data_IF_921506988742
#
_entry.id   IF_921506988742
#
_cell.length_a   1.000
_cell.length_b   1.000
_cell.length_c   1.000
_cell.angle_alpha   90.00
_cell.angle_beta   90.00
_cell.angle_gamma   90.00
#
_symmetry.space_group_name_H-M   'P 1'
#
loop_
_entity.id
_entity.type
_entity.pdbx_description
1 polymer ?
#
# COMPACT_ATOMS: atom_id res chain seq x y z
N UNK A 1 -50.54 -6.45 33.82
CA UNK A 1 -49.52 -6.82 34.91
C UNK A 1 -48.21 -7.52 33.84
N UNK A 2 -47.07 -6.97 34.08
CA UNK A 2 -46.36 -7.50 33.74
C UNK A 2 -45.34 -8.81 32.68
N UNK A 3 -44.95 -8.57 31.74
CA UNK A 3 -43.50 -7.94 31.65
C UNK A 3 -43.02 -7.98 30.15
N UNK A 4 -42.17 -6.95 29.68
CA UNK A 4 -40.95 -6.73 28.80
C UNK A 4 -40.06 -7.81 28.94
N UNK A 5 -39.64 -8.39 28.04
CA UNK A 5 -38.26 -8.66 28.48
C UNK A 5 -37.44 -8.58 26.78
N UNK A 6 -36.77 -7.70 26.88
CA UNK A 6 -35.29 -7.13 26.09
C UNK A 6 -34.49 -8.24 24.84
N UNK A 7 -34.45 -7.59 24.11
CA UNK A 7 -33.13 -7.24 23.54
C UNK A 7 -32.64 -8.47 23.19
N UNK A 8 -32.25 -9.19 21.60
CA UNK A 8 -30.75 -9.01 21.90
C UNK A 8 -30.82 -9.14 20.15
N UNK A 9 -30.60 -7.85 19.94
CA UNK A 9 -29.98 -7.60 18.55
C UNK A 9 -28.15 -7.99 18.03
N UNK A 10 -28.61 -9.12 17.35
CA UNK A 10 -27.79 -9.83 16.37
C UNK A 10 -27.43 -9.63 14.95
N UNK A 11 -27.73 -8.25 14.80
CA UNK A 11 -27.63 -7.84 13.35
C UNK A 11 -26.32 -8.72 12.47
N UNK A 12 -26.51 -9.62 11.83
CA UNK A 12 -25.45 -10.42 11.31
C UNK A 12 -25.11 -9.61 10.39
N UNK A 13 -24.19 -8.85 10.56
CA UNK A 13 -23.64 -7.85 9.62
C UNK A 13 -22.61 -9.06 8.53
N UNK A 14 -23.81 -9.17 7.51
CA UNK A 14 -23.20 -9.94 6.32
C UNK A 14 -22.21 -8.94 5.44
N UNK A 15 -21.22 -8.83 6.36
CA UNK A 15 -19.84 -7.82 5.54
C UNK A 15 -19.58 -8.50 4.41
N UNK A 16 -20.45 -7.92 2.94
CA UNK A 16 -20.06 -8.43 1.97
C UNK A 16 -18.48 -7.58 2.05
N UNK A 17 -17.62 -8.28 1.84
CA UNK A 17 -16.00 -8.06 1.22
C UNK A 17 -16.67 -8.33 -0.30
N UNK A 18 -16.81 -7.03 -1.24
CA UNK A 18 -16.51 -7.03 -2.43
C UNK A 18 -15.35 -7.30 -2.58
N UNK A 19 -15.25 -8.37 -3.44
CA UNK A 19 -13.96 -8.72 -4.14
C UNK A 19 -13.49 -8.11 -4.98
N UNK A 20 -12.62 -6.84 -5.16
CA UNK A 20 -12.29 -5.84 -5.35
C UNK A 20 -11.06 -6.98 -6.55
N UNK A 21 -12.03 -7.58 -7.69
CA UNK A 21 -11.49 -7.92 -9.00
C UNK A 21 -10.38 -6.79 -9.11
N UNK A 22 -9.25 -6.44 -8.41
CA UNK A 22 -8.06 -6.05 -9.60
C UNK A 22 -7.74 -6.34 -10.80
N UNK A 23 -8.70 -5.77 -12.01
CA UNK A 23 -8.28 -5.82 -13.07
C UNK A 23 -6.85 -6.51 -13.23
N UNK A 24 -6.59 -7.76 -13.22
CA UNK A 24 -5.13 -7.81 -13.97
C UNK A 24 -5.17 -7.40 -15.26
N UNK A 25 -4.75 -6.33 -15.39
CA UNK A 25 -3.69 -5.93 -16.89
C UNK A 25 -2.62 -7.06 -17.01
N UNK A 26 -2.68 -8.28 -17.35
CA UNK A 26 -1.61 -9.18 -17.55
C UNK A 26 -0.79 -8.15 -18.82
N UNK A 27 0.34 -7.64 -17.96
CA UNK A 27 1.45 -7.44 -18.53
C UNK A 27 2.58 -8.20 -18.20
N UNK A 28 3.14 -9.16 -18.90
CA UNK A 28 4.44 -9.57 -18.38
C UNK A 28 5.33 -8.50 -17.82
N UNK A 29 5.61 -8.44 -16.27
CA UNK A 29 6.31 -7.59 -15.97
C UNK A 29 7.69 -7.36 -16.41
N UNK A 30 8.08 -7.09 -17.70
CA UNK A 30 9.30 -6.38 -18.43
C UNK A 30 10.05 -5.82 -17.35
N UNK A 31 10.74 -6.21 -16.13
CA UNK A 31 11.60 -5.21 -15.70
C UNK A 31 12.68 -5.78 -15.92
N UNK A 32 13.77 -4.61 -15.74
CA UNK A 32 15.33 -5.25 -15.63
C UNK A 32 16.20 -6.22 -15.81
N UNK A 33 17.30 -6.58 -15.94
CA UNK A 33 18.18 -7.47 -15.51
C UNK A 33 18.15 -7.07 -13.75
N UNK A 34 18.38 -7.91 -12.62
CA UNK A 34 18.69 -7.33 -11.53
C UNK A 34 17.95 -6.35 -10.63
N UNK A 35 16.78 -6.17 -11.75
CA UNK A 35 15.35 -5.11 -10.47
C UNK A 35 14.68 -5.51 -8.96
N UNK A 36 15.19 -4.76 -8.30
CA UNK A 36 14.54 -4.96 -6.79
C UNK A 36 13.85 -3.25 -6.41
N UNK A 37 12.35 -3.46 -6.80
CA UNK A 37 11.38 -2.42 -6.34
C UNK A 37 10.19 -2.89 -5.93
N UNK A 38 9.23 -1.78 -6.57
CA UNK A 38 7.85 -1.75 -6.45
C UNK A 38 6.86 -2.72 -7.45
N UNK A 39 6.14 -4.28 -7.07
CA UNK A 39 5.71 -4.71 -8.16
C UNK A 39 5.08 -3.71 -9.12
N UNK A 40 4.33 -2.99 -8.47
CA UNK A 40 3.26 -2.03 -9.38
C UNK A 40 4.11 -0.88 -9.20
N UNK A 41 4.50 0.26 -10.75
CA UNK A 41 4.54 1.60 -10.94
C UNK A 41 3.21 2.55 -10.28
N UNK A 42 1.81 1.63 -10.73
CA UNK A 42 0.58 2.59 -9.99
C UNK A 42 -0.15 1.60 -9.97
N UNK A 43 -0.60 2.58 -8.80
CA UNK A 43 -2.10 1.97 -7.94
C UNK A 43 -3.04 3.02 -7.85
N UNK A 44 -4.35 2.80 -8.07
CA UNK A 44 -5.89 3.46 -7.53
C UNK A 44 -6.47 2.82 -7.08
N UNK A 45 -6.84 3.82 -5.95
CA UNK A 45 -7.23 3.48 -5.03
C UNK A 45 -8.64 4.57 -4.75
N UNK A 46 -9.53 3.64 -4.35
CA UNK A 46 -11.10 4.68 -3.98
C UNK A 46 -11.94 4.08 -2.93
N UNK A 47 -11.65 5.45 -1.82
CA UNK A 47 -12.52 5.31 -0.35
C UNK A 47 -13.21 6.51 -0.38
N UNK A 48 -14.61 6.02 0.74
CA UNK A 48 -15.05 7.15 1.19
C UNK A 48 -14.66 7.81 2.03
N UNK A 49 -14.94 9.47 1.95
CA UNK A 49 -14.41 10.54 2.37
C UNK A 49 -14.18 10.30 4.31
N UNK A 50 -15.03 9.82 4.59
CA UNK A 50 -15.35 9.18 6.13
C UNK A 50 -14.01 8.51 6.82
N UNK A 51 -13.92 7.58 6.16
CA UNK A 51 -12.51 6.77 6.19
C UNK A 51 -11.43 7.26 6.55
N UNK A 52 -11.60 6.89 8.02
CA UNK A 52 -10.17 7.32 8.72
C UNK A 52 -9.09 7.51 8.48
N UNK A 53 -8.70 5.73 8.52
CA UNK A 53 -7.24 5.29 8.03
C UNK A 53 -7.67 3.45 7.44
N UNK A 54 -6.86 3.35 6.60
CA UNK A 54 -6.52 1.60 6.34
C UNK A 54 -5.10 1.64 6.19
N UNK A 55 -5.01 0.36 5.95
CA UNK A 55 -3.84 -0.62 5.79
C UNK A 55 -3.61 -0.92 4.34
N UNK A 56 -2.91 -0.40 4.02
CA UNK A 56 -2.78 -0.68 2.16
C UNK A 56 -1.16 -1.33 1.87
N UNK A 57 -1.72 -2.85 1.58
CA UNK A 57 0.06 -3.91 1.24
C UNK A 57 0.13 -3.39 0.03
N UNK A 58 2.11 -3.13 0.25
CA UNK A 58 2.62 -3.23 -0.75
C UNK A 58 3.76 -4.24 -1.57
N UNK A 59 3.62 -4.73 -2.38
CA UNK A 59 4.59 -5.54 -2.75
C UNK A 59 6.07 -5.27 -3.74
N UNK A 60 6.79 -5.63 -2.57
CA UNK A 60 8.37 -5.24 -3.23
C UNK A 60 9.02 -7.05 -3.68
N UNK A 61 9.70 -6.82 -4.90
CA UNK A 61 10.08 -7.76 -6.21
C UNK A 61 11.35 -7.82 -5.97
N UNK A 62 12.36 -8.97 -6.53
CA UNK A 62 13.10 -8.94 -7.48
C UNK A 62 13.26 -9.68 -8.59
N UNK A 63 14.06 -10.08 -9.36
CA UNK A 63 13.66 -10.67 -10.26
C UNK A 63 14.58 -11.62 -10.57
N UNK A 64 15.67 -11.64 -9.44
CA UNK A 64 16.51 -12.77 -9.32
C UNK A 64 16.40 -13.16 -7.82
N UNK A 65 16.60 -14.48 -7.87
CA UNK A 65 16.71 -14.47 -5.97
C UNK A 65 17.79 -14.38 -5.37
N UNK A 66 18.19 -13.79 -4.20
CA UNK A 66 19.33 -13.67 -3.40
C UNK A 66 20.23 -14.42 -2.66
N UNK A 67 21.23 -15.35 -2.52
CA UNK A 67 21.82 -15.93 -1.24
C UNK A 67 22.10 -15.62 -0.20
N UNK A 68 21.66 -14.33 0.06
CA UNK A 68 21.83 -13.26 0.96
C UNK A 68 20.93 -12.12 1.04
N UNK A 69 20.21 -11.35 2.13
CA UNK A 69 18.86 -10.67 2.63
C UNK A 69 19.70 -9.42 1.33
N UNK A 70 18.37 -8.94 1.27
CA UNK A 70 18.61 -7.85 0.24
C UNK A 70 17.61 -6.58 0.76
N UNK A 71 18.00 -5.24 1.51
CA UNK A 71 17.17 -4.69 2.24
C UNK A 71 17.22 -3.44 0.98
N UNK A 72 15.87 -2.79 0.88
CA UNK A 72 15.55 -1.58 0.41
C UNK A 72 14.80 -0.71 1.35
N UNK A 73 15.28 0.65 0.92
CA UNK A 73 14.82 1.68 1.94
C UNK A 73 13.37 2.55 0.96
N UNK A 74 12.39 2.66 2.02
CA UNK A 74 11.28 3.40 1.56
C UNK A 74 11.30 4.52 1.71
N UNK A 75 10.86 5.65 1.32
CA UNK A 75 10.84 6.91 1.19
C UNK A 75 8.96 7.34 0.74
N UNK A 76 8.67 8.45 1.30
CA UNK A 76 7.57 9.35 1.08
C UNK A 76 7.70 11.00 0.76
N UNK A 77 7.16 11.58 -0.13
CA UNK A 77 7.41 13.09 0.09
C UNK A 77 7.17 13.43 1.48
N UNK A 78 7.65 14.65 2.23
CA UNK A 78 7.27 15.36 3.70
C UNK A 78 6.33 15.94 2.63
N UNK A 79 4.84 15.62 4.17
CA UNK A 79 3.94 17.04 3.73
C UNK A 79 4.03 18.46 3.20
N UNK A 80 3.10 18.81 2.65
CA UNK A 80 3.48 19.66 2.35
C UNK A 80 2.94 21.11 3.25
N UNK A 81 3.58 22.40 3.64
CA UNK A 81 3.58 22.99 4.96
C UNK A 81 2.19 23.26 4.50
N UNK A 82 1.70 23.22 5.97
CA UNK A 82 0.03 23.39 6.40
C UNK A 82 -0.80 22.25 6.26
N UNK A 83 -0.28 20.99 5.84
CA UNK A 83 -1.04 19.54 5.23
C UNK A 83 -0.86 18.25 6.59
N UNK A 84 -1.61 18.12 6.78
CA UNK A 84 -1.52 16.82 7.39
C UNK A 84 -1.20 15.22 6.25
N UNK A 85 -0.33 14.46 6.96
CA UNK A 85 0.15 13.49 6.14
C UNK A 85 -0.97 12.42 6.30
N UNK A 86 -1.26 12.38 4.66
CA UNK A 86 -2.12 11.30 3.44
C UNK A 86 -1.81 9.99 3.68
N UNK A 87 -0.30 9.18 3.94
CA UNK A 87 0.39 8.50 3.55
C UNK A 87 1.30 8.27 5.12
N UNK A 88 2.19 6.90 6.07
CA UNK A 88 2.59 7.42 6.57
C UNK A 88 3.51 5.63 6.09
N UNK A 89 4.52 5.89 6.33
CA UNK A 89 5.44 4.12 6.29
C UNK A 89 5.17 3.75 7.71
N UNK A 90 5.04 2.37 8.14
CA UNK A 90 5.18 1.59 8.72
C UNK A 90 6.35 1.28 9.43
N UNK A 91 7.26 1.29 8.16
CA UNK A 91 8.62 0.39 8.15
C UNK A 91 9.40 1.79 7.41
N UNK A 92 10.52 1.98 7.36
CA UNK A 92 11.69 2.51 6.42
C UNK A 92 12.48 2.04 5.96
N UNK A 93 12.90 0.73 6.28
CA UNK A 93 13.26 -0.41 5.52
C UNK A 93 12.81 -1.59 5.47
N UNK A 94 12.35 -2.44 4.32
CA UNK A 94 11.72 -4.01 4.08
C UNK A 94 13.25 -4.34 3.33
N UNK A 95 13.05 -5.85 3.91
CA UNK A 95 14.24 -7.10 3.60
C UNK A 95 13.62 -7.80 2.86
N UNK A 96 13.61 -8.21 2.03
CA UNK A 96 13.96 -9.72 1.13
C UNK A 96 14.73 -10.06 1.45
N UNK A 97 14.58 -11.81 2.13
CA UNK A 97 14.76 -12.93 2.49
C UNK A 97 15.43 -13.30 1.50
N UNK A 98 16.78 -14.07 1.96
CA UNK A 98 17.59 -15.04 1.07
C UNK A 98 16.61 -16.09 0.47
N UNK A 99 16.91 -16.39 -0.71
CA UNK A 99 15.98 -17.04 -1.52
C UNK A 99 14.98 -16.85 -1.71
N UNK A 100 14.57 -15.88 -1.51
CA UNK A 100 12.73 -15.25 -2.07
C UNK A 100 12.97 -14.71 -3.30
N UNK A 101 11.87 -13.95 -3.14
CA UNK A 101 12.06 -13.31 -4.53
C UNK A 101 10.81 -11.78 -4.46
N UNK A 102 10.46 -11.66 -3.19
CA UNK A 102 9.36 -10.81 -2.57
C UNK A 102 9.51 -10.59 -1.42
N UNK A 103 8.82 -9.31 -0.50
CA UNK A 103 8.77 -8.98 0.50
C UNK A 103 7.11 -8.26 0.34
N UNK A 104 6.81 -8.15 1.39
CA UNK A 104 5.37 -7.28 1.26
C UNK A 104 5.45 -6.13 2.41
N UNK A 105 5.62 -5.36 2.28
CA UNK A 105 4.90 -4.24 3.35
C UNK A 105 3.98 -3.48 3.62
N UNK A 106 3.61 -2.87 4.51
CA UNK A 106 2.30 -1.83 4.87
C UNK A 106 2.49 -0.69 5.02
N UNK A 107 1.54 -0.09 4.21
CA UNK A 107 1.27 1.53 4.88
C UNK A 107 -0.16 1.81 5.49
N UNK A 108 -0.05 3.05 5.79
CA UNK A 108 -1.44 4.13 6.34
C UNK A 108 -1.38 4.71 5.83
N UNK A 109 -2.79 4.68 5.50
CA UNK A 109 -3.23 6.27 4.04
C UNK A 109 -4.35 6.79 5.10
N UNK A 110 -4.58 7.42 5.30
CA UNK A 110 -5.72 8.65 5.78
C UNK A 110 -6.42 9.39 4.66
N UNK A 111 -7.40 9.08 4.29
CA UNK A 111 -8.39 9.22 3.41
C UNK A 111 -8.72 10.69 3.71
N UNK A 112 -9.58 10.64 4.66
CA UNK A 112 -9.83 12.09 5.92
C UNK A 112 -9.08 13.51 5.45
N UNK A 113 -7.75 12.87 5.47
CA UNK A 113 -6.84 14.35 5.54
C UNK A 113 -6.40 14.68 4.26
N UNK A 114 -7.01 14.18 3.42
CA UNK A 114 -7.14 14.76 1.83
C UNK A 114 -7.96 16.09 1.99
N UNK A 115 -6.81 17.13 1.09
CA UNK A 115 -7.41 18.26 0.96
C UNK A 115 -8.56 18.08 -0.56
N UNK A 116 -7.73 17.55 -1.19
CA UNK A 116 -8.34 17.61 -2.59
C UNK A 116 -9.07 15.90 -2.70
N UNK A 117 -10.01 15.86 -3.61
CA UNK A 117 -11.11 14.61 -3.71
C UNK A 117 -10.22 13.63 -4.68
N UNK A 118 -8.96 14.05 -5.28
CA UNK A 118 -8.16 13.56 -5.87
C UNK A 118 -6.03 13.44 -5.18
N UNK A 119 -5.68 13.04 -5.46
CA UNK A 119 -4.43 13.60 -4.99
C UNK A 119 -3.68 12.42 -5.50
N UNK A 120 -2.42 12.69 -5.42
CA UNK A 120 -0.90 11.26 -6.15
C UNK A 120 -0.05 11.84 -5.16
N UNK A 121 0.09 10.27 -4.62
CA UNK A 121 1.47 10.14 -3.81
C UNK A 121 2.12 9.15 -4.34
N UNK A 122 3.67 9.82 -4.34
CA UNK A 122 4.58 8.93 -5.29
C UNK A 122 5.25 8.26 -3.71
N UNK A 123 5.96 6.97 -4.14
CA UNK A 123 6.63 6.03 -2.81
C UNK A 123 7.74 6.01 -3.70
N UNK A 124 8.93 5.84 -2.87
CA UNK A 124 10.24 5.83 -3.53
C UNK A 124 10.73 4.15 -2.51
N UNK A 125 11.22 3.54 -3.75
CA UNK A 125 12.07 2.41 -3.03
C UNK A 125 13.35 2.14 -3.62
N UNK A 126 14.35 2.37 -2.36
CA UNK A 126 15.87 2.64 -3.20
C UNK A 126 16.44 1.47 -2.70
N UNK A 127 16.81 0.05 -3.53
CA UNK A 127 17.89 -0.68 -2.98
C UNK A 127 19.02 -0.15 -2.57
N UNK A 128 19.20 -0.80 -1.04
CA UNK A 128 20.81 -0.38 -0.05
C UNK A 128 21.79 -0.73 -0.88
N UNK A 129 22.18 -1.41 -1.95
CA UNK A 129 23.28 -1.82 -2.27
C UNK A 129 23.45 -0.79 -3.37
N UNK A 130 25.15 -0.52 -3.98
CA UNK A 130 25.70 0.16 -4.72
C UNK A 130 25.01 0.44 -6.15
N UNK A 131 24.35 -0.53 -6.62
CA UNK A 131 23.90 -0.55 -8.24
C UNK A 131 22.04 -0.57 -8.40
N UNK A 132 21.47 -0.82 -7.44
CA UNK A 132 19.96 -0.50 -7.33
C UNK A 132 19.38 0.71 -8.27
N UNK A 133 18.76 0.47 -8.97
CA UNK A 133 18.37 2.01 -9.36
C UNK A 133 16.97 1.84 -8.58
N UNK A 134 16.65 3.31 -8.31
CA UNK A 134 15.27 3.50 -7.41
C UNK A 134 14.21 3.58 -8.43
N UNK A 135 13.05 2.61 -7.52
CA UNK A 135 12.01 2.26 -7.79
C UNK A 135 10.81 3.35 -7.94
N UNK A 136 9.58 3.44 -8.13
CA UNK A 136 8.82 4.56 -7.63
C UNK A 136 7.19 3.64 -8.06
N UNK A 137 6.27 3.78 -7.26
CA UNK A 137 5.12 3.39 -6.98
C UNK A 137 4.21 4.67 -6.75
N UNK A 138 3.03 5.26 -8.04
CA UNK A 138 1.93 6.50 -7.59
C UNK A 138 1.33 5.80 -7.23
N UNK A 139 0.67 6.28 -6.24
CA UNK A 139 -0.81 6.06 -5.29
C UNK A 139 -1.66 6.75 -5.69
N UNK A 140 -2.54 6.29 -6.81
CA UNK A 140 -3.48 7.74 -7.48
C UNK A 140 -5.10 7.41 -5.83
N UNK A 141 -4.98 8.37 -5.39
CA UNK A 141 -6.18 8.38 -4.21
C UNK A 141 -7.35 9.50 -4.61
N UNK A 142 -8.68 8.33 -4.75
CA UNK A 142 -9.53 9.25 -4.79
C UNK A 142 -10.33 9.12 -3.56
N UNK A 143 -11.35 10.21 -3.28
CA UNK A 143 -12.50 10.63 -2.61
C UNK A 143 -13.57 9.88 -3.97
N UNK A 144 -14.85 9.08 -2.99
CA UNK A 144 -16.00 8.90 -3.42
C UNK A 144 -16.94 10.13 -3.21
#
# INVERSE_FOLDING_TARGET
MKKLKDLSTKALFLSIMLPFLYACSNKSDNYPEGYVGFKQSKLLEEHDKELAEYDLSIAIIATSKSKEDRTVSLSIPAPTSGQAAIISLTESQVTIKAGSKSATTVVKVFPNRMTFKQQNITLSCTPQWKEGTTSRLTILLKQK
#
